data_IF_953617168982
#
_entry.id   IF_953617168982
#
_cell.length_a   1.000
_cell.length_b   1.000
_cell.length_c   1.000
_cell.angle_alpha   90.00
_cell.angle_beta   90.00
_cell.angle_gamma   90.00
#
_symmetry.space_group_name_H-M   'P 1'
#
loop_
_entity.id
_entity.type
_entity.pdbx_description
1 polymer ?
#
# COMPACT_ATOMS: atom_id res chain seq x y z
N UNK A 1 -5.13 15.04 13.92
CA UNK A 1 -6.04 13.91 14.80
C UNK A 1 -6.69 14.32 15.63
N UNK A 2 -7.48 15.06 15.74
CA UNK A 2 -8.59 15.40 16.43
C UNK A 2 -9.85 15.61 15.48
N UNK A 3 -9.70 16.22 14.20
CA UNK A 3 -10.35 16.12 13.09
C UNK A 3 -10.65 15.09 11.94
N UNK A 4 -9.91 14.37 12.27
CA UNK A 4 -9.89 12.98 11.85
C UNK A 4 -10.38 12.10 12.49
N UNK A 5 -10.46 12.39 13.66
CA UNK A 5 -11.17 11.28 15.16
C UNK A 5 -12.55 11.58 14.96
N UNK A 6 -12.53 13.20 14.78
CA UNK A 6 -14.27 13.39 14.99
C UNK A 6 -14.78 12.92 13.61
N UNK A 7 -14.12 12.84 12.42
CA UNK A 7 -14.72 12.62 10.79
C UNK A 7 -14.91 11.12 10.91
N UNK A 8 -13.91 10.39 11.62
CA UNK A 8 -14.09 8.78 12.41
C UNK A 8 -15.52 8.44 12.91
N UNK A 9 -15.39 9.01 14.07
CA UNK A 9 -16.98 9.21 14.78
C UNK A 9 -18.01 9.42 14.21
N UNK A 10 -17.73 10.57 13.16
CA UNK A 10 -18.88 11.06 12.35
C UNK A 10 -19.21 9.99 11.24
N UNK A 11 -18.40 9.12 10.71
CA UNK A 11 -18.58 7.53 9.90
C UNK A 11 -18.83 7.20 10.61
N UNK A 12 -18.80 6.66 11.87
CA UNK A 12 -19.12 5.55 12.36
C UNK A 12 -20.67 5.91 12.84
N UNK A 13 -20.84 7.12 12.98
CA UNK A 13 -22.16 7.63 13.22
C UNK A 13 -23.12 7.65 12.44
N UNK A 14 -22.75 7.89 11.27
CA UNK A 14 -23.04 7.80 9.91
C UNK A 14 -23.49 6.47 9.28
N UNK A 15 -22.51 5.21 9.53
CA UNK A 15 -22.62 4.05 9.58
C UNK A 15 -23.97 3.62 10.66
N UNK A 16 -23.96 3.97 11.39
CA UNK A 16 -24.83 3.35 12.93
C UNK A 16 -26.56 3.46 12.44
N UNK A 17 -26.38 5.14 11.95
CA UNK A 17 -27.92 5.77 11.92
C UNK A 17 -28.47 4.86 10.50
N UNK A 18 -27.76 4.11 9.54
CA UNK A 18 -27.80 3.94 8.43
C UNK A 18 -28.14 2.27 8.89
N UNK A 19 -27.53 1.73 9.27
CA UNK A 19 -28.13 0.65 10.21
C UNK A 19 -29.11 0.73 11.28
N UNK A 20 -29.35 1.51 11.66
CA UNK A 20 -30.66 1.48 12.60
C UNK A 20 -31.90 1.75 11.98
N UNK A 21 -31.86 3.06 10.89
CA UNK A 21 -33.09 3.02 10.21
C UNK A 21 -33.68 1.86 9.18
N UNK A 22 -32.45 0.66 9.08
CA UNK A 22 -33.90 -0.44 8.31
C UNK A 22 -32.96 -1.70 8.84
N UNK A 23 -32.72 -1.92 9.82
CA UNK A 23 -33.15 -3.42 10.40
C UNK A 23 -34.50 -3.94 10.71
N UNK A 24 -35.14 -3.03 9.77
CA UNK A 24 -36.78 -3.55 9.71
C UNK A 24 -37.84 -3.41 8.82
N UNK A 25 -36.47 -3.62 7.19
CA UNK A 25 -37.39 -3.76 5.82
C UNK A 25 -37.03 -5.06 5.54
N UNK A 26 -36.60 -6.26 6.23
CA UNK A 26 -35.97 -7.54 5.16
C UNK A 26 -36.87 -8.90 5.84
N UNK A 27 -38.28 -8.87 6.46
CA UNK A 27 -38.81 -9.95 6.74
C UNK A 27 -40.13 -10.01 6.11
N UNK A 28 -40.49 -8.98 5.45
CA UNK A 28 -42.07 -9.27 4.72
C UNK A 28 -42.07 -9.04 3.15
N UNK A 29 -42.46 -10.47 2.62
CA UNK A 29 -42.50 -10.23 1.63
C UNK A 29 -41.72 -10.88 -0.20
N UNK A 30 -41.36 -12.00 0.56
CA UNK A 30 -41.34 -13.18 -1.08
C UNK A 30 -41.84 -14.59 -0.93
N UNK A 31 -42.97 -14.71 -0.90
CA UNK A 31 -43.73 -16.25 -1.40
C UNK A 31 -44.77 -15.59 -2.69
N UNK A 32 -44.42 -16.25 -3.75
CA UNK A 32 -45.24 -16.30 -4.86
C UNK A 32 -44.17 -16.01 -6.17
N UNK A 33 -43.30 -15.89 -6.66
CA UNK A 33 -44.27 -16.85 -7.83
C UNK A 33 -43.00 -17.99 -8.47
N UNK A 34 -42.92 -19.47 -8.34
CA UNK A 34 -42.11 -20.25 -9.10
C UNK A 34 -43.02 -20.56 -10.35
N UNK A 35 -42.31 -20.44 -11.96
CA UNK A 35 -43.23 -21.06 -12.77
C UNK A 35 -41.95 -20.78 -13.77
N UNK A 36 -41.55 -21.74 -13.95
CA UNK A 36 -41.00 -22.78 -15.67
C UNK A 36 -40.51 -21.45 -16.56
N UNK A 37 -39.38 -21.14 -17.01
CA UNK A 37 -38.54 -21.00 -18.40
C UNK A 37 -38.80 -22.27 -18.92
N UNK A 38 -39.42 -22.66 -20.09
CA UNK A 38 -39.12 -24.27 -21.03
C UNK A 38 -39.12 -23.77 -21.93
N UNK A 39 -37.84 -23.91 -23.23
CA UNK A 39 -37.64 -24.06 -24.22
C UNK A 39 -38.36 -23.86 -25.00
N UNK A 40 -39.02 -23.14 -26.33
CA UNK A 40 -39.24 -23.23 -27.85
C UNK A 40 -38.68 -22.01 -28.58
N UNK A 41 -37.44 -22.82 -29.50
CA UNK A 41 -37.38 -22.34 -30.90
C UNK A 41 -38.49 -22.07 -31.87
N UNK A 42 -38.91 -21.01 -32.03
CA UNK A 42 -39.53 -21.20 -33.70
C UNK A 42 -39.22 -19.78 -34.44
N UNK A 43 -39.03 -19.75 -36.02
CA UNK A 43 -38.88 -19.35 -36.86
C UNK A 43 -40.02 -18.63 -37.88
N UNK A 44 -39.95 -17.63 -38.37
CA UNK A 44 -40.47 -17.17 -39.80
C UNK A 44 -40.93 -15.65 -39.64
N UNK A 45 -39.91 -14.90 -40.80
CA UNK A 45 -40.87 -14.34 -41.99
C UNK A 45 -41.81 -12.75 -41.27
N UNK A 46 -40.89 -11.73 -42.29
CA UNK A 46 -41.86 -10.39 -43.05
C UNK A 46 -42.12 -9.10 -42.80
N UNK A 47 -41.34 -8.33 -43.09
CA UNK A 47 -41.79 -7.26 -43.40
C UNK A 47 -41.22 -5.76 -43.17
N UNK A 48 -40.93 -4.92 -44.30
CA UNK A 48 -40.24 -3.50 -44.17
C UNK A 48 -41.57 -2.66 -44.24
N UNK A 49 -41.59 -2.17 -43.16
CA UNK A 49 -41.72 -0.44 -43.27
C UNK A 49 -40.61 0.65 -42.67
N UNK A 50 -40.92 1.88 -43.37
CA UNK A 50 -39.92 3.12 -42.69
C UNK A 50 -40.95 3.59 -41.31
N UNK A 51 -39.97 4.03 -40.05
CA UNK A 51 -39.70 5.33 -39.56
C UNK A 51 -38.66 5.77 -38.84
N UNK A 52 -38.34 6.81 -39.50
CA UNK A 52 -37.31 7.53 -39.07
C UNK A 52 -37.40 7.66 -37.56
N UNK A 53 -35.89 7.73 -36.69
CA UNK A 53 -35.14 7.32 -35.39
C UNK A 53 -35.48 8.59 -34.66
N UNK A 54 -36.98 7.96 -33.91
CA UNK A 54 -36.91 8.92 -32.55
C UNK A 54 -35.78 8.78 -31.46
N UNK A 55 -35.04 9.77 -30.96
CA UNK A 55 -34.19 9.67 -30.08
C UNK A 55 -34.59 9.70 -28.63
N UNK A 56 -34.40 8.74 -28.61
CA UNK A 56 -35.20 8.34 -26.91
C UNK A 56 -34.33 8.87 -26.14
N UNK A 57 -34.57 10.17 -25.69
CA UNK A 57 -33.70 10.80 -24.35
C UNK A 57 -33.80 10.30 -23.31
N UNK A 58 -32.47 8.96 -23.01
CA UNK A 58 -32.41 8.41 -21.87
C UNK A 58 -33.08 9.54 -20.64
N UNK A 59 -33.59 9.33 -20.11
CA UNK A 59 -34.80 10.09 -18.87
C UNK A 59 -33.05 9.63 -18.06
N UNK A 60 -32.89 10.38 -16.63
CA UNK A 60 -31.63 10.20 -15.76
C UNK A 60 -32.72 9.24 -14.85
N UNK A 61 -32.35 8.32 -14.77
CA UNK A 61 -32.68 7.11 -13.84
C UNK A 61 -32.41 7.73 -12.44
N UNK A 62 -33.77 7.93 -12.14
CA UNK A 62 -34.02 8.81 -10.21
C UNK A 62 -33.43 7.43 -9.44
N UNK A 63 -32.21 7.68 -9.25
CA UNK A 63 -31.45 6.58 -8.29
C UNK A 63 -32.12 6.54 -6.85
N UNK A 64 -33.11 5.57 -6.11
CA UNK A 64 -34.01 5.84 -5.06
C UNK A 64 -33.32 6.26 -4.29
N UNK A 65 -33.55 7.07 -3.11
CA UNK A 65 -33.55 7.33 -1.67
C UNK A 65 -32.77 5.92 -1.27
N UNK A 66 -32.79 4.63 -1.38
CA UNK A 66 -32.53 4.01 -0.62
C UNK A 66 -31.24 3.09 -1.03
N UNK A 67 -31.29 3.08 -2.70
CA UNK A 67 -30.03 3.18 -3.21
C UNK A 67 -28.77 4.51 -3.13
N UNK A 68 -29.15 5.54 -2.85
CA UNK A 68 -28.31 6.69 -2.39
C UNK A 68 -27.66 6.01 -1.19
N UNK A 69 -28.45 5.84 -0.53
CA UNK A 69 -28.10 5.99 1.37
C UNK A 69 -27.25 4.38 1.10
N UNK A 70 -27.36 3.60 0.15
CA UNK A 70 -26.75 2.19 -0.01
C UNK A 70 -24.98 2.21 0.01
N UNK A 71 -24.93 3.17 -1.39
CA UNK A 71 -23.86 3.99 -2.25
C UNK A 71 -23.43 4.85 -0.42
N UNK A 72 -23.58 5.68 -0.36
CA UNK A 72 -22.85 6.46 1.07
C UNK A 72 -22.36 5.69 1.74
N UNK A 73 -23.37 4.37 2.36
CA UNK A 73 -22.62 3.43 3.25
C UNK A 73 -21.62 2.40 3.08
N UNK A 74 -21.69 2.25 1.49
CA UNK A 74 -20.53 1.49 1.06
C UNK A 74 -18.83 2.56 0.63
N UNK A 75 -19.30 3.84 1.12
CA UNK A 75 -18.30 4.88 0.75
C UNK A 75 -17.78 4.99 2.26
N UNK A 76 -18.38 5.21 3.12
CA UNK A 76 -17.92 4.83 4.69
C UNK A 76 -17.19 3.87 5.37
N UNK A 77 -17.36 3.00 4.68
CA UNK A 77 -16.89 1.50 4.69
C UNK A 77 -15.80 1.32 3.94
N UNK A 78 -15.56 1.87 2.97
CA UNK A 78 -14.31 1.94 2.25
C UNK A 78 -13.16 3.29 2.87
N UNK A 79 -13.90 4.70 3.14
CA UNK A 79 -13.12 5.01 3.95
C UNK A 79 -12.29 4.71 5.36
N UNK A 80 -13.35 3.95 5.55
CA UNK A 80 -12.94 3.33 7.13
C UNK A 80 -11.83 2.30 6.99
N UNK A 81 -11.87 1.29 6.29
CA UNK A 81 -11.13 0.20 5.49
C UNK A 81 -9.78 0.53 5.26
N UNK A 82 -9.56 2.11 4.29
CA UNK A 82 -8.60 2.82 3.55
C UNK A 82 -7.93 2.99 4.97
N UNK A 83 -8.43 4.42 5.84
CA UNK A 83 -8.18 4.88 6.60
C UNK A 83 -7.35 3.99 7.77
N UNK A 84 -7.80 2.92 8.29
CA UNK A 84 -7.76 1.76 9.15
C UNK A 84 -6.18 0.93 8.89
N UNK A 85 -6.49 0.42 7.05
CA UNK A 85 -5.43 -0.25 6.41
C UNK A 85 -3.87 1.60 6.62
N UNK A 86 -3.94 2.13 5.85
CA UNK A 86 -2.87 3.63 5.95
C UNK A 86 -2.21 3.80 7.35
N UNK A 87 -3.73 3.97 7.91
CA UNK A 87 -2.80 4.15 9.57
C UNK A 87 -2.80 2.97 10.76
N UNK A 88 -2.67 2.18 10.05
CA UNK A 88 -2.39 0.82 10.68
C UNK A 88 -1.53 0.96 12.07
N UNK A 89 -0.23 1.97 11.87
CA UNK A 89 0.59 1.67 12.48
C UNK A 89 0.78 2.85 13.62
N UNK A 90 -0.72 3.78 13.53
CA UNK A 90 -1.13 4.24 14.79
C UNK A 90 -1.86 3.68 16.01
N UNK A 91 -2.34 2.60 15.79
CA UNK A 91 -3.17 1.44 16.64
C UNK A 91 -2.25 0.91 17.86
N UNK A 92 -0.97 0.60 18.10
CA UNK A 92 -0.39 0.62 19.22
C UNK A 92 -0.25 1.71 20.04
N UNK A 93 -0.23 2.73 19.39
CA UNK A 93 -0.08 3.95 20.40
C UNK A 93 -1.54 4.33 21.01
N UNK A 94 -2.16 4.15 20.20
CA UNK A 94 -3.61 4.23 20.42
C UNK A 94 -4.27 3.00 21.79
N UNK A 95 -3.45 1.89 21.75
CA UNK A 95 -3.71 0.90 22.47
C UNK A 95 -3.20 1.22 24.01
N UNK A 96 -2.08 1.69 23.95
CA UNK A 96 -0.94 1.99 24.73
C UNK A 96 -1.58 2.51 25.14
N UNK A 97 -2.42 4.29 25.29
CA UNK A 97 -2.91 5.54 25.62
C UNK A 97 -4.37 4.64 26.34
N UNK A 98 -5.26 3.83 25.72
CA UNK A 98 -6.45 3.09 26.78
C UNK A 98 -5.62 2.42 27.24
N UNK A 99 -4.35 2.08 27.40
CA UNK A 99 -3.93 0.92 28.59
C UNK A 99 -3.82 2.03 29.83
N UNK A 100 -3.26 3.33 29.43
CA UNK A 100 -3.27 4.24 30.92
C UNK A 100 -4.20 4.81 30.87
N UNK A 101 -5.25 5.01 30.22
CA UNK A 101 -6.43 5.64 31.05
C UNK A 101 -7.63 4.62 31.60
N UNK A 102 -7.75 3.53 31.29
CA UNK A 102 -8.49 2.44 31.99
C UNK A 102 -7.93 2.02 33.31
N UNK A 103 -5.85 1.50 33.22
CA UNK A 103 -6.06 0.81 34.11
C UNK A 103 -5.11 1.67 35.67
N UNK A 104 -5.70 2.97 35.10
CA UNK A 104 -4.64 3.90 36.47
C UNK A 104 -6.03 4.95 36.96
N UNK A 105 -5.41 5.91 38.26
CA UNK A 105 -6.29 7.14 38.52
C UNK A 105 -5.23 8.19 37.78
N UNK A 106 -4.50 8.27 36.73
CA UNK A 106 -3.90 9.17 36.55
C UNK A 106 -4.85 10.50 35.80
N UNK A 107 -4.40 11.78 36.02
CA UNK A 107 -4.94 12.60 35.23
C UNK A 107 -4.98 12.30 33.95
N UNK A 108 -5.50 13.00 33.32
CA UNK A 108 -5.89 12.83 31.64
C UNK A 108 -4.87 13.89 30.89
N UNK A 109 -3.68 14.81 31.92
CA UNK A 109 -2.09 14.79 31.70
C UNK A 109 -1.41 13.92 31.45
N UNK A 110 -1.41 13.34 32.46
CA UNK A 110 -0.47 12.22 32.85
C UNK A 110 -0.86 11.26 32.24
N UNK A 111 -1.99 10.70 31.42
CA UNK A 111 -2.40 9.58 30.79
C UNK A 111 -1.40 10.14 29.47
N UNK A 112 -1.78 11.37 28.86
CA UNK A 112 -1.12 11.84 27.16
C UNK A 112 0.37 11.76 27.63
N UNK A 113 0.79 12.52 28.69
CA UNK A 113 2.09 12.47 28.86
C UNK A 113 2.73 11.15 28.63
N UNK A 114 2.37 9.96 29.96
CA UNK A 114 3.04 8.77 29.20
C UNK A 114 2.86 8.05 28.25
N UNK A 115 1.72 8.05 27.37
CA UNK A 115 1.47 7.73 26.10
C UNK A 115 2.41 8.45 24.62
N UNK A 116 1.97 9.57 24.96
CA UNK A 116 3.34 10.57 24.16
C UNK A 116 5.16 9.65 24.99
N UNK A 117 5.44 9.61 25.94
CA UNK A 117 6.89 8.96 25.91
C UNK A 117 6.89 7.35 25.60
N UNK A 118 5.82 6.82 25.56
CA UNK A 118 6.11 5.32 25.02
C UNK A 118 6.30 5.45 23.47
N UNK A 119 5.47 6.47 23.10
CA UNK A 119 6.01 6.76 21.71
C UNK A 119 7.32 7.08 21.35
N UNK A 120 7.79 8.30 22.20
CA UNK A 120 8.75 8.61 22.43
C UNK A 120 10.17 7.79 22.24
N UNK A 121 9.91 6.55 22.75
CA UNK A 121 10.52 5.77 23.29
C UNK A 121 10.45 4.92 22.11
N UNK A 122 9.34 4.14 21.28
CA UNK A 122 9.31 3.21 20.15
C UNK A 122 10.29 4.16 19.56
N UNK A 123 9.90 5.41 19.15
CA UNK A 123 10.56 6.54 17.69
C UNK A 123 12.43 6.14 18.30
N UNK A 124 12.38 6.36 19.48
CA UNK A 124 14.00 6.71 19.75
C UNK A 124 14.37 4.57 19.54
N UNK A 125 14.21 3.90 19.52
CA UNK A 125 14.00 2.48 19.23
C UNK A 125 14.44 1.96 17.75
N UNK A 126 13.14 2.84 17.30
CA UNK A 126 13.55 2.47 15.74
C UNK A 126 14.35 3.19 15.10
N UNK A 127 14.70 4.85 15.71
CA UNK A 127 15.47 5.77 15.01
C UNK A 127 16.59 5.26 15.31
N UNK A 128 17.40 4.30 16.10
CA UNK A 128 18.06 3.46 16.69
C UNK A 128 18.76 2.54 16.07
N UNK A 129 17.35 1.71 15.44
CA UNK A 129 17.68 0.87 14.53
C UNK A 129 17.93 1.02 13.34
N UNK A 130 17.67 2.01 12.32
CA UNK A 130 17.34 3.45 11.38
C UNK A 130 19.02 3.22 11.22
N UNK A 131 19.72 4.06 12.16
CA UNK A 131 21.15 4.24 12.03
C UNK A 131 21.86 3.02 12.40
N UNK A 132 21.84 2.20 13.14
CA UNK A 132 22.52 1.13 12.59
C UNK A 132 22.56 0.41 12.04
N UNK A 133 21.52 0.02 10.78
CA UNK A 133 21.27 -0.21 9.62
C UNK A 133 22.00 0.66 8.42
N UNK A 134 21.73 1.43 8.76
CA UNK A 134 22.36 2.47 7.55
C UNK A 134 24.03 2.69 7.86
N UNK A 135 24.53 2.10 9.21
CA UNK A 135 25.97 2.25 9.31
C UNK A 135 26.59 1.16 8.40
N UNK A 136 25.59 -0.44 8.81
CA UNK A 136 26.00 -1.49 8.23
C UNK A 136 26.07 -1.72 6.65
N UNK A 137 24.79 -0.90 6.34
CA UNK A 137 24.78 -0.63 4.67
C UNK A 137 25.56 -0.02 4.52
N UNK A 138 26.27 1.38 5.06
CA UNK A 138 27.62 2.21 4.33
C UNK A 138 28.77 0.86 4.53
N UNK A 139 28.64 0.82 5.64
CA UNK A 139 30.20 -0.37 5.11
C UNK A 139 30.17 -1.10 4.89
N UNK A 140 28.71 -2.22 4.72
CA UNK A 140 29.06 -3.52 3.85
C UNK A 140 28.88 -3.13 2.41
N UNK A 141 28.88 -2.07 1.65
CA UNK A 141 28.65 -1.40 0.49
C UNK A 141 27.14 -1.91 0.06
N UNK A 142 25.96 -1.66 1.09
CA UNK A 142 25.11 -2.08 0.54
C UNK A 142 24.91 -3.43 0.52
N UNK A 143 25.40 -4.34 1.02
CA UNK A 143 25.12 -5.87 1.19
C UNK A 143 26.63 -6.24 -0.06
N UNK A 144 27.14 -5.74 -0.82
CA UNK A 144 28.12 -6.52 -1.73
C UNK A 144 29.48 -6.95 -0.91
N UNK A 145 29.48 -6.59 0.39
CA UNK A 145 31.01 -7.29 1.36
C UNK A 145 30.02 -8.17 2.33
N UNK A 146 30.37 -9.35 1.80
CA UNK A 146 29.83 -10.75 2.76
C UNK A 146 30.70 -10.42 3.98
N UNK A 147 31.63 -10.02 4.32
CA UNK A 147 32.23 -10.61 5.44
C UNK A 147 31.81 -9.31 6.68
N UNK A 148 30.92 -8.62 6.61
CA UNK A 148 30.58 -7.62 7.69
C UNK A 148 29.83 -8.18 9.13
N UNK A 149 30.73 -8.39 10.24
CA UNK A 149 30.03 -8.42 11.49
C UNK A 149 28.78 -7.98 11.40
N UNK A 150 27.47 -8.50 11.57
CA UNK A 150 26.24 -7.41 12.25
C UNK A 150 26.82 -7.33 13.36
N UNK A 151 27.29 -7.72 14.51
CA UNK A 151 27.14 -7.85 15.88
C UNK A 151 28.70 -6.76 16.08
N UNK A 152 28.81 -6.34 15.32
CA UNK A 152 29.85 -4.98 15.46
C UNK A 152 29.31 -4.03 16.29
N UNK A 153 30.18 -3.58 17.54
CA UNK A 153 30.21 -2.75 18.30
C UNK A 153 29.02 -1.22 17.82
N UNK A 154 29.45 -1.04 17.01
CA UNK A 154 29.11 0.17 16.06
C UNK A 154 27.80 0.00 15.80
N UNK A 155 27.18 -0.84 15.28
CA UNK A 155 25.91 -1.83 15.10
C UNK A 155 24.92 -1.90 16.15
N UNK A 156 25.70 -2.44 17.04
CA UNK A 156 25.04 -3.32 18.09
C UNK A 156 24.64 -2.12 19.48
N UNK A 157 25.68 -1.06 19.54
CA UNK A 157 25.83 -0.57 20.86
C UNK A 157 24.24 0.94 20.68
N UNK A 158 23.59 1.25 19.42
CA UNK A 158 22.59 1.85 19.51
C UNK A 158 21.45 1.18 20.14
N UNK A 159 21.40 -0.04 19.62
CA UNK A 159 20.17 -0.81 20.39
C UNK A 159 20.49 -1.39 21.97
N UNK A 160 21.54 -1.73 22.38
CA UNK A 160 21.61 -2.12 23.81
C UNK A 160 21.27 -0.54 24.48
N UNK A 161 21.61 0.70 24.12
CA UNK A 161 21.51 1.79 24.43
C UNK A 161 19.75 2.17 24.75
N UNK A 162 19.55 1.79 24.20
CA UNK A 162 17.90 2.51 23.64
C UNK A 162 16.96 1.39 23.96
N UNK A 163 17.34 0.11 23.80
CA UNK A 163 16.85 -1.19 24.54
C UNK A 163 16.89 -0.86 26.28
N UNK A 164 17.44 -0.22 26.62
CA UNK A 164 17.81 -0.35 28.20
C UNK A 164 16.85 0.77 28.79
N UNK A 165 15.87 2.17 28.15
CA UNK A 165 14.99 2.71 28.32
C UNK A 165 13.99 2.14 28.90
N UNK A 166 12.90 1.24 28.23
CA UNK A 166 11.76 0.66 29.01
C UNK A 166 12.17 0.05 30.28
N UNK A 167 13.22 -0.86 30.64
CA UNK A 167 13.75 -1.50 31.80
C UNK A 167 14.00 -0.38 32.87
N UNK A 168 15.42 0.92 32.40
CA UNK A 168 14.76 1.98 33.10
C UNK A 168 14.03 2.90 33.56
N UNK A 169 13.22 2.75 32.90
CA UNK A 169 11.52 3.17 32.79
C UNK A 169 10.65 1.87 33.98
N UNK A 170 10.45 1.12 33.80
CA UNK A 170 9.63 0.47 34.89
C UNK A 170 10.47 0.04 36.06
N UNK A 171 12.13 -0.17 36.11
CA UNK A 171 12.57 0.02 37.37
C UNK A 171 12.43 1.31 38.31
N UNK A 172 12.16 2.30 37.62
CA UNK A 172 11.99 3.63 38.46
C UNK A 172 11.09 3.87 38.98
N UNK A 173 9.93 3.40 37.96
CA UNK A 173 8.12 3.51 38.27
C UNK A 173 8.06 2.51 39.61
N UNK A 174 8.84 1.00 39.76
CA UNK A 174 8.71 0.39 40.43
C UNK A 174 9.30 0.56 42.22
N UNK A 175 9.96 1.45 42.18
CA UNK A 175 11.12 1.73 43.51
C UNK A 175 10.65 3.17 44.08
N UNK A 176 9.88 3.61 42.82
CA UNK A 176 9.06 4.97 43.58
C UNK A 176 7.85 4.98 43.87
N UNK A 177 7.21 3.57 43.59
CA UNK A 177 5.91 3.24 44.00
C UNK A 177 4.70 3.96 42.85
N UNK A 178 5.25 4.38 41.81
CA UNK A 178 4.42 4.88 40.87
C UNK A 178 3.01 4.86 40.28
N UNK A 179 1.95 5.33 40.40
CA UNK A 179 0.64 4.68 39.87
C UNK A 179 1.00 3.94 38.55
N UNK A 180 1.72 4.65 37.52
CA UNK A 180 1.90 4.05 36.54
C UNK A 180 2.64 2.86 36.34
N UNK A 181 3.39 2.03 37.57
CA UNK A 181 4.15 0.94 37.08
C UNK A 181 3.60 -0.02 36.64
N UNK A 182 2.73 -0.54 36.80
CA UNK A 182 2.06 -1.87 36.06
C UNK A 182 2.06 -1.57 34.13
N UNK A 183 1.06 -0.47 33.94
CA UNK A 183 1.33 -0.30 32.80
C UNK A 183 2.57 -0.51 31.98
N UNK A 184 3.25 0.30 32.22
CA UNK A 184 4.85 0.69 32.00
C UNK A 184 5.81 -0.32 31.85
N UNK A 185 5.24 -1.68 33.08
CA UNK A 185 5.88 -3.24 32.94
C UNK A 185 5.18 -4.03 31.96
N UNK A 186 3.73 -3.74 31.94
CA UNK A 186 3.30 -4.23 30.50
C UNK A 186 4.07 -4.12 28.86
N UNK A 187 4.04 -2.99 28.72
CA UNK A 187 4.67 -2.19 27.47
C UNK A 187 5.98 -2.24 27.24
N UNK A 188 6.77 -2.18 28.25
CA UNK A 188 7.68 -2.73 28.92
C UNK A 188 8.37 -4.37 28.01
N UNK A 189 7.77 -5.37 28.59
CA UNK A 189 7.57 -6.82 28.16
C UNK A 189 6.50 -6.85 26.65
N UNK A 190 6.14 -6.07 26.56
CA UNK A 190 5.34 -6.47 25.09
C UNK A 190 6.39 -5.69 24.14
N UNK A 191 7.02 -4.73 24.33
CA UNK A 191 7.87 -4.62 23.91
C UNK A 191 9.25 -5.21 23.21
N UNK A 192 10.18 -5.61 24.34
CA UNK A 192 10.93 -6.80 24.17
C UNK A 192 10.30 -7.99 23.72
N UNK A 193 9.28 -8.56 23.88
CA UNK A 193 8.58 -9.59 23.60
C UNK A 193 8.43 -9.41 22.15
N UNK A 194 8.12 -7.80 21.31
CA UNK A 194 8.24 -7.64 19.91
C UNK A 194 9.50 -7.71 19.46
N UNK A 195 10.46 -7.29 20.01
CA UNK A 195 11.90 -7.27 19.39
C UNK A 195 12.48 -8.82 18.79
N UNK A 196 12.25 -9.80 19.54
CA UNK A 196 12.55 -11.33 19.06
C UNK A 196 11.86 -11.11 17.84
N UNK A 197 10.89 -10.45 17.64
CA UNK A 197 10.01 -10.92 15.77
C UNK A 197 10.95 -10.05 14.84
N UNK A 198 12.17 -9.98 15.05
CA UNK A 198 13.12 -8.55 14.20
C UNK A 198 14.22 -10.05 14.18
N UNK A 199 14.21 -10.83 14.35
CA UNK A 199 15.66 -11.75 13.99
C UNK A 199 15.11 -12.24 12.71
N UNK A 200 16.66 -12.86 12.29
CA UNK A 200 16.65 -13.36 11.24
C UNK A 200 16.08 -12.43 9.61
N UNK A 201 16.57 -11.21 10.15
CA UNK A 201 16.03 -9.91 9.15
C UNK A 201 14.67 -10.21 8.33
N UNK A 202 13.97 -10.32 8.88
CA UNK A 202 12.27 -10.88 8.18
C UNK A 202 12.18 -9.87 6.91
N UNK A 203 12.47 -8.25 6.79
CA UNK A 203 12.79 -7.90 5.94
C UNK A 203 13.38 -7.92 4.39
N UNK A 204 14.52 -8.76 4.88
CA UNK A 204 15.51 -9.19 3.74
C UNK A 204 14.76 -10.96 3.18
N UNK A 205 14.61 -11.48 4.54
CA UNK A 205 14.33 -13.03 4.20
C UNK A 205 12.95 -13.37 4.61
N UNK A 206 11.99 -12.79 4.80
CA UNK A 206 10.53 -12.87 4.50
C UNK A 206 10.35 -14.63 5.61
N UNK A 207 10.85 -14.65 6.32
CA UNK A 207 10.77 -15.69 7.21
C UNK A 207 9.66 -15.92 8.17
N UNK A 208 8.78 -14.65 7.99
CA UNK A 208 7.48 -14.42 8.41
C UNK A 208 6.17 -14.30 7.50
N UNK A 209 6.53 -14.44 6.48
CA UNK A 209 5.84 -14.69 5.13
C UNK A 209 4.55 -15.89 5.30
N UNK A 210 3.56 -15.74 5.54
CA UNK A 210 2.11 -16.47 5.70
C UNK A 210 1.18 -16.07 4.46
N UNK A 211 1.90 -18.29 4.08
CA UNK A 211 0.67 -18.44 2.63
C UNK A 211 -0.45 -18.31 2.62
N UNK A 212 -1.48 -18.61 3.97
CA UNK A 212 -2.68 -18.28 4.35
C UNK A 212 -3.16 -16.58 3.91
N UNK A 213 -2.21 -15.78 4.16
CA UNK A 213 -2.41 -14.69 4.30
C UNK A 213 -2.28 -13.98 2.53
N UNK A 214 -1.16 -14.21 1.69
CA UNK A 214 -0.71 -14.06 0.86
C UNK A 214 -2.44 -14.67 -0.28
N UNK A 215 -2.58 -15.75 0.06
CA UNK A 215 -3.60 -16.78 -0.72
C UNK A 215 -5.04 -16.35 -0.28
N UNK A 216 -4.92 -15.75 0.83
CA UNK A 216 -6.59 -15.59 1.74
C UNK A 216 -7.23 -14.52 0.75
N UNK A 217 -8.58 -14.67 0.87
CA UNK A 217 -9.86 -13.38 0.66
C UNK A 217 -9.80 -13.04 1.74
N UNK A 218 -9.71 -11.80 1.11
CA UNK A 218 -9.45 -10.60 2.25
C UNK A 218 -10.92 -9.34 2.31
N UNK A 219 -11.89 -9.26 2.79
CA UNK A 219 -12.84 -8.31 3.05
C UNK A 219 -12.14 -7.19 2.79
N UNK A 220 -11.48 -6.70 3.75
CA UNK A 220 -10.31 -5.33 3.47
C UNK A 220 -10.03 -4.99 2.37
N UNK A 221 -9.49 -5.53 1.22
CA UNK A 221 -8.79 -5.61 -0.02
C UNK A 221 -10.13 -5.46 -0.85
N UNK A 222 -11.07 -6.71 -1.13
CA UNK A 222 -12.24 -6.22 -1.71
C UNK A 222 -13.06 -4.78 -1.48
N UNK A 223 -12.97 -4.49 -0.56
CA UNK A 223 -13.48 -2.99 -0.14
C UNK A 223 -13.16 -2.65 -0.28
N UNK A 224 -11.44 -2.14 -0.39
CA UNK A 224 -10.36 -1.00 -0.87
C UNK A 224 -10.66 -1.04 -2.56
N UNK A 225 -10.55 -1.87 -3.30
CA UNK A 225 -10.73 -1.82 -4.81
C UNK A 225 -11.95 -1.67 -5.19
N UNK A 226 -12.99 -1.84 -4.29
CA UNK A 226 -14.42 -1.23 -4.83
C UNK A 226 -14.37 -0.19 -4.60
N UNK A 227 -14.13 0.54 -3.43
CA UNK A 227 -14.01 2.08 -3.36
C UNK A 227 -13.06 2.80 -4.45
N UNK A 228 -12.24 2.33 -5.13
CA UNK A 228 -11.51 3.15 -5.74
C UNK A 228 -11.85 2.56 -7.23
N UNK A 229 -13.36 1.67 -7.21
CA UNK A 229 -13.93 1.14 -8.33
C UNK A 229 -12.37 0.67 -9.45
N UNK A 230 -11.73 -0.03 -8.78
CA UNK A 230 -10.80 -0.95 -9.17
C UNK A 230 -10.85 -1.63 -10.59
N UNK A 231 -10.08 -1.70 -11.63
CA UNK A 231 -10.33 -2.86 -13.13
C UNK A 231 -8.88 -2.72 -13.44
N UNK A 232 -8.49 -4.03 -13.46
CA UNK A 232 -7.29 -4.70 -13.64
C UNK A 232 -7.59 -4.93 -15.35
N UNK A 233 -6.78 -5.12 -16.48
CA UNK A 233 -6.16 -4.83 -17.49
C UNK A 233 -5.51 -5.35 -17.71
N UNK A 234 -5.06 -6.58 -18.34
CA UNK A 234 -4.28 -8.03 -18.52
C UNK A 234 -4.31 -7.67 -20.16
N UNK A 235 -2.50 -7.63 -20.45
CA UNK A 235 -2.42 -7.41 -22.06
C UNK A 235 -1.75 -9.21 -22.16
N UNK A 236 -1.33 -9.57 -21.56
CA UNK A 236 -0.97 -11.19 -21.76
C UNK A 236 -0.55 -12.01 -20.32
N UNK A 237 -0.87 -13.09 -20.55
CA UNK A 237 -0.97 -14.27 -19.55
C UNK A 237 0.77 -14.25 -18.65
N UNK A 238 0.84 -14.28 -18.07
CA UNK A 238 2.25 -14.56 -16.29
C UNK A 238 2.13 -15.84 -16.47
N UNK A 239 2.91 -17.01 -16.91
CA UNK A 239 3.06 -18.03 -16.78
C UNK A 239 4.17 -18.35 -14.96
N UNK A 240 2.47 -18.87 -14.09
CA UNK A 240 3.38 -19.08 -12.54
C UNK A 240 4.50 -19.83 -12.36
N UNK A 241 5.23 -20.55 -13.19
CA UNK A 241 6.36 -21.47 -12.96
C UNK A 241 7.59 -20.29 -13.60
N UNK A 242 7.59 -19.20 -14.13
CA UNK A 242 8.53 -18.25 -14.40
C UNK A 242 8.48 -17.14 -13.38
N UNK A 243 9.50 -16.64 -13.22
CA UNK A 243 10.27 -15.11 -12.43
C UNK A 243 9.54 -14.03 -13.35
N UNK A 244 9.38 -13.38 -12.46
CA UNK A 244 9.20 -11.76 -13.46
C UNK A 244 9.83 -10.58 -12.18
N UNK A 245 9.87 -9.09 -12.96
CA UNK A 245 10.10 -8.18 -12.08
C UNK A 245 8.84 -7.01 -12.64
N UNK A 246 8.00 -6.91 -11.92
CA UNK A 246 6.85 -6.06 -12.38
C UNK A 246 7.44 -4.23 -11.68
N UNK A 247 7.08 -3.98 -12.84
CA UNK A 247 7.72 -2.41 -12.42
C UNK A 247 6.62 -1.35 -12.70
N UNK A 248 5.84 -0.75 -11.57
CA UNK A 248 4.07 -0.05 -10.73
C UNK A 248 4.91 0.95 -11.16
N UNK A 249 3.77 1.93 -12.17
CA UNK A 249 3.93 3.46 -12.37
C UNK A 249 2.56 3.80 -12.44
N UNK A 250 2.39 5.53 -12.32
CA UNK A 250 3.02 6.05 -11.18
C UNK A 250 3.09 5.59 -9.51
N UNK A 251 4.20 5.93 -8.48
CA UNK A 251 4.44 6.26 -7.30
C UNK A 251 2.66 6.41 -6.51
N UNK A 252 2.22 7.70 -6.99
CA UNK A 252 1.34 8.58 -6.45
C UNK A 252 2.46 8.82 -5.34
N UNK A 253 1.26 9.83 -4.17
CA UNK A 253 2.16 10.42 -2.98
C UNK A 253 2.21 9.31 -2.13
N UNK A 254 1.02 8.17 -2.44
CA UNK A 254 1.24 6.65 -1.29
C UNK A 254 0.69 6.05 -2.57
N UNK A 255 1.20 5.25 -2.99
CA UNK A 255 0.94 3.43 -4.30
C UNK A 255 -0.14 2.67 -3.18
N UNK A 256 -1.20 3.44 -3.42
CA UNK A 256 -1.99 2.39 -2.29
C UNK A 256 -2.46 1.58 -3.07
N UNK A 257 -2.79 1.55 -4.33
CA UNK A 257 -3.28 0.86 -5.06
C UNK A 257 -2.10 -0.86 -5.43
N UNK A 258 -1.24 -0.55 -5.20
CA UNK A 258 0.05 -1.65 -5.28
C UNK A 258 -0.60 -2.93 -3.55
N UNK A 259 -1.65 -1.75 -2.58
CA UNK A 259 -1.93 -2.61 -1.62
C UNK A 259 -2.91 -3.61 -1.90
N UNK A 260 -3.61 -3.34 -2.41
CA UNK A 260 -4.53 -4.53 -3.04
C UNK A 260 -4.52 -4.72 -4.35
N UNK A 261 -3.88 -4.81 -5.46
CA UNK A 261 -3.53 -5.29 -6.86
C UNK A 261 -3.81 -7.03 -6.64
N UNK A 262 -2.75 -7.58 -6.28
CA UNK A 262 -2.49 -8.82 -6.55
C UNK A 262 -3.22 -9.84 -5.00
N UNK A 263 -3.86 -9.56 -4.06
CA UNK A 263 -4.70 -9.88 -3.28
C UNK A 263 -5.91 -9.93 -3.50
N UNK A 264 -6.86 -8.87 -4.41
CA UNK A 264 -8.23 -9.49 -4.94
C UNK A 264 -8.56 -10.23 -5.91
N UNK A 265 -9.93 -10.91 -6.11
CA UNK A 265 -10.11 -11.81 -6.73
C UNK A 265 -9.97 -11.64 -8.10
N UNK A 266 -10.16 -10.27 -9.06
CA UNK A 266 -10.08 -10.29 -10.00
C UNK A 266 -8.81 -10.28 -10.25
N UNK A 267 -7.85 -10.15 -9.91
CA UNK A 267 -6.40 -10.64 -9.96
C UNK A 267 -5.96 -12.19 -10.44
N UNK A 268 -6.73 -13.28 -9.18
CA UNK A 268 -6.42 -14.41 -9.23
C UNK A 268 -7.37 -15.19 -10.15
N UNK A 269 -7.98 -14.28 -10.76
CA UNK A 269 -8.48 -14.67 -11.97
C UNK A 269 -8.04 -15.00 -13.29
N UNK A 270 -7.38 -13.25 -13.43
CA UNK A 270 -6.36 -12.97 -14.57
C UNK A 270 -4.80 -13.74 -14.13
N UNK A 271 -4.44 -13.88 -13.36
CA UNK A 271 -3.35 -14.31 -12.67
C UNK A 271 -3.21 -15.33 -11.95
N UNK A 272 -3.57 -16.48 -12.20
CA UNK A 272 -4.10 -17.81 -11.06
C UNK A 272 -2.73 -18.75 -10.92
N UNK A 273 -2.68 -18.18 -9.63
CA UNK A 273 -0.96 -19.14 -8.93
C UNK A 273 0.14 -18.05 -8.89
N UNK A 274 -0.03 -16.93 -9.21
CA UNK A 274 0.66 -16.14 -9.58
C UNK A 274 0.75 -14.87 -8.35
N UNK A 275 1.90 -14.50 -8.27
CA UNK A 275 2.40 -13.82 -6.90
C UNK A 275 3.38 -13.07 -7.27
N UNK A 276 3.61 -12.20 -6.92
CA UNK A 276 4.90 -10.98 -6.67
C UNK A 276 5.49 -10.50 -5.63
N UNK A 277 6.32 -10.48 -5.12
CA UNK A 277 6.78 -9.71 -3.76
C UNK A 277 7.21 -8.29 -4.24
N UNK A 278 5.93 -7.85 -3.18
CA UNK A 278 6.36 -6.30 -3.11
C UNK A 278 7.37 -5.71 -2.01
N UNK A 279 7.90 -5.06 -2.77
CA UNK A 279 8.84 -4.24 -2.69
C UNK A 279 8.53 -2.77 -2.11
N UNK A 280 8.73 -2.70 -0.83
CA UNK A 280 8.30 -1.36 0.41
C UNK A 280 9.55 -1.20 1.02
N UNK A 281 9.27 0.59 1.47
CA UNK A 281 10.43 1.11 1.78
C UNK A 281 10.98 1.02 3.21
N UNK A 282 11.81 0.41 3.68
CA UNK A 282 12.57 -0.31 4.67
C UNK A 282 11.94 0.94 5.88
N UNK A 283 11.71 1.61 5.92
CA UNK A 283 10.87 2.70 7.33
C UNK A 283 9.59 1.78 7.62
N UNK A 284 8.67 1.19 6.29
CA UNK A 284 7.77 0.39 6.85
C UNK A 284 7.59 -0.79 7.58
N UNK A 285 8.82 -1.66 7.29
CA UNK A 285 9.39 -2.34 7.93
C UNK A 285 9.73 -2.62 9.11
N UNK A 286 9.68 -1.14 9.85
CA UNK A 286 9.97 -0.75 11.34
C UNK A 286 9.10 -0.53 12.35
N UNK A 287 7.53 -0.37 11.43
CA UNK A 287 6.38 0.60 12.19
C UNK A 287 5.72 -0.99 12.89
N UNK A 288 5.23 -1.18 13.73
CA UNK A 288 4.76 -2.27 14.68
C UNK A 288 3.30 -2.39 13.74
N UNK A 289 3.07 -3.46 13.79
CA UNK A 289 1.35 -3.72 13.15
C UNK A 289 1.92 -3.44 11.51
N UNK A 290 2.06 -2.40 11.32
CA UNK A 290 2.06 -1.94 9.75
C UNK A 290 3.72 -3.22 9.23
N UNK A 291 4.36 -3.25 9.85
CA UNK A 291 5.31 -4.37 9.18
C UNK A 291 4.72 -5.86 9.39
N UNK A 292 3.73 -6.01 10.46
CA UNK A 292 3.65 -7.15 10.02
C UNK A 292 2.47 -7.59 9.17
N UNK A 293 1.59 -6.69 9.32
CA UNK A 293 0.73 -6.95 7.52
C UNK A 293 1.34 -6.92 6.56
N UNK A 294 2.85 -5.92 6.31
CA UNK A 294 2.97 -6.51 5.13
C UNK A 294 4.16 -7.37 5.08
N UNK A 295 5.26 -7.76 5.99
CA UNK A 295 5.53 -9.67 5.95
C UNK A 295 5.09 -9.98 6.17
N UNK A 296 3.61 -10.45 6.89
CA UNK A 296 2.59 -11.61 6.57
C UNK A 296 2.33 -11.84 4.83
N UNK A 297 1.79 -10.49 4.43
CA UNK A 297 1.60 -10.51 3.20
C UNK A 297 2.83 -10.85 1.88
N UNK A 298 4.10 -11.32 2.33
CA UNK A 298 4.87 -11.51 1.90
C UNK A 298 6.10 -10.11 1.15
N UNK A 299 5.44 -9.34 1.78
CA UNK A 299 6.37 -7.83 1.01
C UNK A 299 7.85 -7.96 1.94
N UNK A 300 8.69 -7.28 1.14
CA UNK A 300 10.03 -7.31 1.14
C UNK A 300 10.58 -5.94 1.16
N UNK A 301 11.54 -5.65 2.10
CA UNK A 301 12.40 -3.96 1.97
C UNK A 301 13.17 -3.93 0.38
N UNK A 302 12.66 -2.45 -0.09
CA UNK A 302 13.22 -2.35 -1.54
C UNK A 302 14.97 -1.91 -1.40
N UNK A 303 15.49 -3.25 -0.86
CA UNK A 303 17.28 -2.99 -1.13
C UNK A 303 17.79 -4.23 -1.80
N UNK A 304 18.65 -4.03 -2.26
CA UNK A 304 19.55 -4.44 -3.57
C UNK A 304 19.66 -6.04 -2.68
N UNK A 305 19.68 -6.29 -1.83
CA UNK A 305 20.00 -7.77 -0.88
C UNK A 305 18.45 -8.18 -1.25
N UNK A 306 17.62 -7.62 -0.58
CA UNK A 306 16.27 -8.30 -0.90
C UNK A 306 15.81 -9.02 -2.19
N UNK A 307 15.62 -7.89 -2.93
CA UNK A 307 15.37 -8.15 -4.62
C UNK A 307 16.73 -9.01 -5.34
N UNK A 308 17.80 -9.05 -4.61
CA UNK A 308 18.53 -10.05 -5.50
C UNK A 308 18.04 -11.43 -4.97
N UNK A 309 18.04 -11.43 -3.67
CA UNK A 309 17.63 -12.43 -2.70
C UNK A 309 16.47 -13.30 -3.84
N UNK A 310 15.26 -12.19 -3.49
CA UNK A 310 14.25 -12.83 -4.35
C UNK A 310 14.27 -13.26 -5.60
N UNK A 311 15.22 -12.98 -6.36
CA UNK A 311 15.38 -13.81 -7.69
C UNK A 311 16.53 -14.84 -7.58
N UNK A 312 16.93 -15.08 -6.89
CA UNK A 312 18.09 -16.52 -6.92
C UNK A 312 17.08 -17.17 -6.42
N UNK A 313 15.97 -17.12 -5.19
CA UNK A 313 15.03 -17.95 -4.79
C UNK A 313 14.08 -18.21 -6.09
N UNK A 314 14.21 -17.84 -6.91
CA UNK A 314 13.12 -18.03 -8.55
C UNK A 314 11.99 -17.52 -8.19
N UNK A 315 12.01 -16.35 -7.16
CA UNK A 315 10.49 -15.81 -7.04
C UNK A 315 10.10 -13.69 -7.64
N UNK A 316 9.14 -14.07 -8.16
CA UNK A 316 8.96 -12.58 -8.96
C UNK A 316 8.60 -11.64 -7.65
N UNK A 317 9.22 -10.42 -8.27
CA UNK A 317 9.28 -8.80 -7.39
C UNK A 317 8.18 -8.05 -7.97
N UNK A 318 7.68 -7.06 -7.08
CA UNK A 318 6.91 -5.66 -7.43
C UNK A 318 7.54 -4.90 -7.22
N UNK A 319 7.89 -3.91 -8.04
CA UNK A 319 8.78 -2.55 -7.39
C UNK A 319 8.00 -1.27 -8.27
N UNK A 320 8.14 -0.21 -7.17
CA UNK A 320 7.75 1.14 -7.66
C UNK A 320 8.72 1.84 -7.95
N UNK A 321 9.67 2.09 -9.62
CA UNK A 321 10.95 2.25 -9.38
C UNK A 321 10.99 4.28 -9.55
N UNK A 322 9.71 4.91 -9.31
CA UNK A 322 9.60 6.34 -9.38
C UNK A 322 9.97 6.53 -7.57
N UNK A 323 9.34 5.93 -6.81
CA UNK A 323 9.77 5.93 -5.66
C UNK A 323 9.50 7.55 -4.76
N UNK A 324 10.58 8.10 -3.66
CA UNK A 324 10.23 9.41 -3.61
C UNK A 324 10.53 10.65 -4.28
N UNK A 325 11.17 10.09 -5.63
CA UNK A 325 11.47 11.09 -6.53
C UNK A 325 9.48 11.59 -6.91
N UNK A 326 9.48 10.38 -7.64
CA UNK A 326 8.23 10.26 -8.22
C UNK A 326 7.04 10.84 -7.34
N UNK A 327 6.93 10.64 -6.03
CA UNK A 327 5.87 11.21 -5.30
C UNK A 327 5.94 12.75 -4.54
N UNK A 328 7.07 13.34 -4.94
CA UNK A 328 8.21 14.83 -5.01
C UNK A 328 6.97 15.46 -6.12
N UNK A 329 6.55 15.05 -7.23
CA UNK A 329 6.32 15.30 -8.82
C UNK A 329 5.09 15.37 -8.98
N UNK A 330 4.05 14.94 -7.74
CA UNK A 330 2.60 14.53 -8.32
C UNK A 330 1.90 15.87 -8.02
N UNK A 331 0.51 15.50 -8.26
CA UNK A 331 -0.06 16.87 -8.51
C UNK A 331 -1.27 16.18 -8.66
N UNK A 332 -2.74 15.78 -8.39
CA UNK A 332 -3.67 15.56 -8.94
C UNK A 332 -4.51 17.15 -9.81
N UNK A 333 -5.36 17.11 -10.58
CA UNK A 333 -6.20 17.72 -11.29
C UNK A 333 -5.46 18.53 -12.59
N UNK A 334 -4.15 17.61 -12.64
CA UNK A 334 -3.17 18.28 -14.33
C UNK A 334 -3.93 17.25 -15.37
N UNK A 335 -4.53 15.77 -15.07
CA UNK A 335 -4.89 15.03 -16.24
C UNK A 335 -3.09 14.58 -16.78
N UNK A 336 -2.73 14.39 -15.86
CA UNK A 336 -1.23 13.82 -15.36
C UNK A 336 -0.57 12.81 -15.74
N UNK A 337 -0.11 11.51 -16.13
CA UNK A 337 0.09 10.26 -15.14
C UNK A 337 2.02 10.61 -15.51
N UNK A 338 2.31 11.21 -14.22
CA UNK A 338 4.11 11.36 -13.91
C UNK A 338 4.33 10.56 -13.45
N UNK A 339 5.40 10.00 -14.52
CA UNK A 339 6.12 8.50 -14.37
C UNK A 339 7.85 8.93 -14.27
N UNK A 340 8.67 9.04 -13.01
CA UNK A 340 10.00 9.40 -13.23
C UNK A 340 11.11 7.96 -13.75
N UNK A 341 11.88 8.58 -14.60
CA UNK A 341 12.33 7.43 -15.09
C UNK A 341 13.88 7.24 -15.05
N UNK A 342 14.74 8.54 -14.65
CA UNK A 342 16.10 7.87 -14.00
C UNK A 342 16.51 7.15 -12.78
N UNK A 343 15.85 6.00 -12.48
CA UNK A 343 15.78 5.02 -11.67
C UNK A 343 16.25 3.79 -12.54
N UNK A 344 17.29 3.61 -13.02
CA UNK A 344 17.64 2.32 -13.84
C UNK A 344 18.24 0.87 -13.20
N UNK A 345 17.79 1.23 -11.64
CA UNK A 345 18.08 0.14 -10.87
C UNK A 345 17.58 -1.31 -10.67
N UNK A 346 16.40 -0.71 -11.12
CA UNK A 346 15.57 -2.59 -11.86
C UNK A 346 16.01 -2.98 -13.15
N UNK A 347 16.03 -2.46 -13.71
CA UNK A 347 16.63 -2.40 -14.99
C UNK A 347 18.07 -3.49 -15.21
N UNK A 348 18.76 -2.68 -14.58
CA UNK A 348 19.92 -3.30 -14.37
C UNK A 348 20.18 -4.93 -13.55
N UNK A 349 18.91 -4.96 -12.52
CA UNK A 349 18.98 -6.02 -11.77
C UNK A 349 17.85 -7.40 -12.78
N UNK A 350 17.03 -6.59 -13.83
CA UNK A 350 16.52 -7.52 -14.14
C UNK A 350 17.91 -7.81 -15.63
N UNK A 351 18.52 -7.12 -15.86
CA UNK A 351 19.50 -7.95 -17.19
C UNK A 351 20.73 -8.75 -16.19
N UNK A 352 20.72 -8.58 -15.15
CA UNK A 352 21.71 -9.39 -14.03
C UNK A 352 21.27 -10.70 -14.09
N UNK A 353 19.97 -10.69 -13.92
CA UNK A 353 19.33 -12.18 -13.61
C UNK A 353 19.15 -12.86 -14.88
N UNK A 354 18.71 -11.98 -15.75
CA UNK A 354 17.63 -12.29 -17.16
C UNK A 354 16.21 -12.54 -16.99
N UNK A 355 16.08 -11.84 -16.28
CA UNK A 355 14.34 -11.97 -15.36
C UNK A 355 13.58 -11.00 -16.38
N UNK A 356 12.30 -11.46 -17.26
CA UNK A 356 11.56 -10.49 -18.04
C UNK A 356 10.92 -9.43 -16.92
N UNK A 357 11.32 -8.49 -17.57
CA UNK A 357 10.42 -7.36 -16.97
C UNK A 357 8.86 -7.20 -17.37
N UNK A 358 8.02 -6.92 -16.17
CA UNK A 358 6.43 -6.69 -16.64
C UNK A 358 6.27 -4.95 -16.20
N UNK A 359 5.86 -4.15 -17.66
CA UNK A 359 5.29 -3.03 -16.93
C UNK A 359 4.04 -2.90 -16.33
N UNK A 360 3.68 -2.18 -15.33
CA UNK A 360 2.33 -2.28 -14.55
C UNK A 360 2.31 -0.69 -14.75
N UNK A 361 0.79 -0.07 -15.29
CA UNK A 361 0.58 1.03 -15.28
C UNK A 361 -0.46 1.19 -14.87
N UNK A 362 -1.00 2.43 -13.82
CA UNK A 362 -2.20 3.02 -12.95
C UNK A 362 -2.43 4.10 -13.33
N UNK A 363 -3.62 4.39 -14.28
CA UNK A 363 -3.80 5.89 -14.33
C UNK A 363 -4.12 7.24 -13.27
N UNK A 364 -4.92 6.83 -12.38
CA UNK A 364 -5.25 7.81 -11.54
C UNK A 364 -4.26 7.87 -10.12
N UNK A 365 -3.56 7.12 -10.48
CA UNK A 365 -2.67 6.96 -8.90
C UNK A 365 -2.69 8.27 -8.50
N UNK A 366 -2.03 9.19 -9.01
CA UNK A 366 -1.69 10.60 -8.71
C UNK A 366 -3.47 11.08 -8.77
N UNK A 367 -4.24 10.87 -8.78
CA UNK A 367 -5.22 11.92 -8.61
C UNK A 367 -5.75 11.72 -6.79
N UNK A 368 -5.38 10.26 -6.48
CA UNK A 368 -5.95 10.17 -5.17
C UNK A 368 -5.75 10.95 -3.83
N UNK A 369 -4.61 11.22 -3.64
CA UNK A 369 -3.73 12.12 -2.94
C UNK A 369 -2.91 12.96 -3.04
N UNK A 370 -3.02 14.77 -2.43
CA UNK A 370 -1.93 15.51 -2.56
C UNK A 370 -1.20 16.02 -1.42
N UNK A 371 0.10 16.16 -1.31
CA UNK A 371 0.68 16.66 -0.55
C UNK A 371 0.98 18.24 -0.13
N UNK A 372 1.17 18.61 1.07
CA UNK A 372 2.07 19.89 1.19
C UNK A 372 3.12 20.17 0.18
N UNK A 373 2.94 21.06 -0.02
CA UNK A 373 4.45 21.43 -1.27
C UNK A 373 5.25 22.15 -0.75
N UNK A 374 6.58 21.68 -0.18
CA UNK A 374 7.86 21.89 0.00
C UNK A 374 8.96 21.67 -0.69
N UNK A 375 9.16 21.91 -1.88
CA UNK A 375 9.71 20.90 -2.26
C UNK A 375 11.21 20.89 -2.33
N UNK A 376 11.81 22.41 -1.63
CA UNK A 376 13.64 22.32 -1.49
C UNK A 376 13.65 21.68 0.00
N UNK A 377 12.77 22.01 0.61
CA UNK A 377 12.91 21.14 2.32
C UNK A 377 12.95 19.80 2.10
N UNK A 378 11.92 19.50 1.82
CA UNK A 378 11.15 18.15 1.22
C UNK A 378 12.55 17.09 0.42
N UNK A 379 13.45 17.95 -0.37
CA UNK A 379 14.42 17.69 -0.95
C UNK A 379 15.14 17.47 -0.24
N UNK A 380 16.02 18.02 0.88
CA UNK A 380 16.69 18.13 1.60
C UNK A 380 16.26 16.88 2.74
N UNK A 381 15.34 16.86 3.35
CA UNK A 381 15.11 16.36 3.78
C UNK A 381 15.12 14.65 3.47
N UNK A 382 14.51 14.67 2.83
CA UNK A 382 14.76 12.99 1.69
C UNK A 382 16.54 13.00 1.68
N UNK A 383 17.40 13.87 0.97
CA UNK A 383 19.31 13.54 1.20
C UNK A 383 19.30 13.30 2.33
N UNK A 384 18.90 14.06 3.10
CA UNK A 384 19.55 13.84 4.66
C UNK A 384 18.97 12.44 5.80
N UNK A 385 17.73 12.09 5.40
CA UNK A 385 16.82 11.16 6.28
C UNK A 385 16.12 10.24 5.82
N UNK A 386 15.79 10.06 4.44
CA UNK A 386 15.23 9.52 3.59
C UNK A 386 14.07 9.29 4.01
N UNK A 387 13.17 10.66 4.11
CA UNK A 387 11.84 10.71 4.55
C UNK A 387 11.81 12.07 3.90
N UNK A 388 10.54 12.50 3.11
CA UNK A 388 10.10 13.66 2.39
C UNK A 388 9.29 14.61 4.30
N UNK A 389 9.87 15.28 4.24
CA UNK A 389 9.20 16.63 5.25
C UNK A 389 9.34 18.05 4.54
N UNK A 390 8.28 18.74 4.96
CA UNK A 390 6.65 18.24 5.88
C UNK A 390 6.37 16.69 4.67
N UNK A 391 5.50 16.48 4.87
CA UNK A 391 4.77 15.46 4.35
C UNK A 391 3.24 15.25 5.05
N UNK A 392 2.16 15.42 4.49
CA UNK A 392 1.19 15.85 5.39
C UNK A 392 -0.04 15.30 3.97
N UNK A 393 -0.53 14.08 3.74
CA UNK A 393 -1.66 13.58 2.36
C UNK A 393 -2.26 13.99 2.49
N UNK A 394 -2.97 14.39 1.80
CA UNK A 394 -4.86 14.49 1.81
C UNK A 394 -5.63 14.51 0.51
N UNK A 395 -6.91 14.14 1.04
CA UNK A 395 -7.68 13.98 -0.67
C UNK A 395 -8.84 14.83 -0.03
N UNK A 396 -9.82 13.55 0.59
CA UNK A 396 -11.08 14.56 0.23
C UNK A 396 -11.47 15.08 1.11
N UNK A 397 -12.11 16.69 0.90
CA UNK A 397 -12.29 17.47 2.73
C UNK A 397 -10.69 18.43 3.09
N UNK A 398 -9.46 18.05 2.23
CA UNK A 398 -7.98 18.12 2.72
C UNK A 398 -7.89 17.24 3.83
N UNK A 399 -8.41 16.24 4.37
CA UNK A 399 -8.07 15.44 5.27
C UNK A 399 -7.29 14.16 4.72
N UNK A 400 -6.74 13.38 5.42
CA UNK A 400 -5.94 12.45 5.16
C UNK A 400 -6.82 11.30 4.46
N UNK A 401 -7.30 11.00 3.90
CA UNK A 401 -8.54 10.45 3.18
C UNK A 401 -8.41 10.28 1.81
N UNK A 402 -8.26 9.28 1.20
CA UNK A 402 -8.37 9.48 -0.79
C UNK A 402 -9.18 9.67 -1.01
N UNK A 403 -9.11 10.16 -2.15
CA UNK A 403 -10.61 10.99 -3.18
C UNK A 403 -10.73 9.20 -3.86
N UNK A 404 -12.34 9.30 -3.95
CA UNK A 404 -12.85 8.20 -4.95
C UNK A 404 -12.51 8.63 -6.26
N UNK A 405 -11.72 8.04 -6.59
CA UNK A 405 -11.10 8.22 -8.17
C UNK A 405 -11.44 6.75 -8.96
N UNK A 406 -11.89 6.39 -10.33
CA UNK A 406 -12.18 4.99 -10.89
C UNK A 406 -10.08 4.64 -11.01
N UNK A 407 -9.85 3.34 -10.91
CA UNK A 407 -8.51 3.01 -10.51
C UNK A 407 -8.52 1.57 -11.93
N UNK A 408 -8.61 2.11 -12.92
CA UNK A 408 -7.89 1.36 -14.13
C UNK A 408 -6.43 0.88 -13.91
N UNK A 409 -5.67 -0.22 -14.12
CA UNK A 409 -4.61 -0.78 -13.90
C UNK A 409 -4.30 -1.67 -14.84
N UNK A 410 -3.30 -1.44 -15.77
CA UNK A 410 -3.06 -1.82 -16.95
C UNK A 410 -1.87 -3.02 -16.73
N UNK A 411 -1.83 -4.29 -17.02
CA UNK A 411 -0.49 -5.21 -17.02
C UNK A 411 -0.02 -5.61 -18.18
N UNK A 412 0.65 -5.07 -18.63
CA UNK A 412 1.73 -5.26 -19.84
C UNK A 412 2.06 -6.91 -19.77
N UNK A 413 2.80 -6.26 -21.21
CA UNK A 413 3.21 -7.96 -22.30
C UNK A 413 4.87 -8.00 -21.05
N UNK A 414 5.26 -9.72 -20.60
CA UNK A 414 6.57 -9.48 -20.17
C UNK A 414 7.63 -8.96 -21.63
N UNK A 415 8.23 -8.00 -21.43
CA UNK A 415 9.89 -7.50 -21.86
C UNK A 415 10.79 -8.68 -21.94
N UNK A 416 11.39 -9.64 -22.55
CA UNK A 416 12.52 -10.05 -23.00
C UNK A 416 13.76 -9.21 -22.49
N UNK A 417 14.68 -9.81 -21.34
CA UNK A 417 15.95 -9.08 -21.16
C UNK A 417 16.91 -9.96 -21.61
N UNK A 418 18.32 -9.87 -22.14
CA UNK A 418 19.22 -10.36 -21.90
C UNK A 418 19.64 -10.69 -20.51
N UNK A 419 20.32 -12.00 -20.71
CA UNK A 419 21.14 -12.30 -19.05
C UNK A 419 22.76 -11.72 -19.49
N UNK A 420 23.29 -10.69 -18.36
CA UNK A 420 24.87 -10.18 -18.61
C UNK A 420 24.35 -10.15 -16.89
N UNK A 421 26.27 -10.41 -16.62
CA UNK A 421 26.34 -10.72 -15.48
C UNK A 421 26.95 -9.24 -14.90
N UNK A 422 27.50 -8.12 -15.79
CA UNK A 422 27.98 -7.04 -15.47
C UNK A 422 27.71 -6.62 -16.57
N UNK A 423 26.49 -6.18 -16.71
CA UNK A 423 25.92 -4.92 -17.83
C UNK A 423 26.62 -3.75 -17.75
N UNK A 424 26.62 -3.12 -18.97
CA UNK A 424 27.30 -2.07 -19.23
C UNK A 424 26.28 -0.69 -18.73
N UNK A 425 26.53 0.82 -19.43
CA UNK A 425 25.20 1.57 -18.87
C UNK A 425 24.41 1.71 -20.54
N UNK A 426 25.44 1.32 -21.53
CA UNK A 426 24.85 1.14 -22.97
C UNK A 426 23.69 -0.18 -22.88
N UNK A 427 24.05 -1.13 -22.60
CA UNK A 427 23.20 -2.04 -22.25
C UNK A 427 21.59 -1.54 -21.42
N UNK A 428 22.04 -1.47 -20.31
CA UNK A 428 21.06 -0.84 -19.35
C UNK A 428 20.14 0.33 -19.88
N UNK A 429 20.67 1.32 -20.79
CA UNK A 429 20.24 2.35 -21.54
C UNK A 429 19.49 1.51 -22.54
N UNK A 430 19.63 0.49 -23.33
CA UNK A 430 18.80 0.42 -24.30
C UNK A 430 17.90 -0.32 -23.75
N UNK A 431 17.86 -1.71 -22.47
CA UNK A 431 16.11 -2.12 -22.42
C UNK A 431 15.58 -0.91 -21.72
N UNK A 432 16.53 0.28 -20.64
CA UNK A 432 15.53 1.25 -20.30
C UNK A 432 14.57 1.43 -21.40
N UNK A 433 15.39 2.29 -22.55
CA UNK A 433 14.77 3.00 -23.42
C UNK A 433 13.47 2.06 -24.04
N UNK A 434 13.42 0.73 -24.60
CA UNK A 434 12.42 0.37 -24.40
C UNK A 434 11.37 -0.37 -23.61
N UNK A 435 11.38 -0.37 -22.34
CA UNK A 435 10.64 -0.52 -21.64
C UNK A 435 9.81 0.53 -21.39
N UNK A 436 10.37 1.50 -21.37
CA UNK A 436 9.22 3.44 -20.86
C UNK A 436 8.46 3.43 -22.52
N UNK A 437 9.82 3.03 -23.76
CA UNK A 437 8.22 2.88 -24.95
C UNK A 437 7.38 2.20 -24.80
N UNK A 438 7.49 1.01 -24.06
CA UNK A 438 6.13 0.23 -23.76
C UNK A 438 5.49 0.51 -23.12
N UNK A 439 6.20 1.00 -21.91
CA UNK A 439 4.83 1.83 -20.83
C UNK A 439 4.04 3.04 -21.87
N UNK A 440 4.59 4.02 -22.69
CA UNK A 440 3.97 5.03 -23.43
C UNK A 440 3.39 4.64 -24.54
N UNK A 441 3.70 3.08 -25.31
CA UNK A 441 2.77 2.24 -25.76
C UNK A 441 1.47 2.10 -25.46
N UNK A 442 1.26 1.29 -24.38
CA UNK A 442 0.53 0.89 -23.08
C UNK A 442 -0.72 2.11 -22.82
N UNK A 443 -0.14 3.30 -22.37
CA UNK A 443 -0.73 4.81 -21.92
C UNK A 443 -1.51 4.99 -23.40
N UNK A 444 -0.56 5.33 -24.47
CA UNK A 444 -1.96 5.44 -25.39
C UNK A 444 -2.80 4.40 -25.94
N UNK A 445 -2.47 3.35 -26.02
CA UNK A 445 -3.81 2.19 -26.00
C UNK A 445 -5.00 2.34 -25.43
N UNK A 446 -4.69 2.34 -23.92
CA UNK A 446 -5.77 2.14 -23.16
C UNK A 446 -6.49 3.39 -22.72
N UNK A 447 -5.89 4.71 -22.57
CA UNK A 447 -6.33 6.02 -22.35
C UNK A 447 -7.77 6.07 -22.50
N UNK A 448 -7.99 6.23 -23.87
CA UNK A 448 -9.65 6.44 -24.02
C UNK A 448 -10.83 5.18 -23.24
N UNK A 449 -10.09 3.73 -23.85
CA UNK A 449 -11.08 3.14 -23.10
C UNK A 449 -11.31 3.36 -21.79
N UNK A 450 -10.57 3.71 -20.90
CA UNK A 450 -10.43 3.81 -19.20
C UNK A 450 -10.91 5.25 -18.69
N UNK A 451 -11.18 5.78 -20.01
CA UNK A 451 -11.62 7.35 -19.69
C UNK A 451 -10.74 8.15 -18.97
N UNK A 452 -9.65 7.81 -19.47
CA UNK A 452 -8.44 9.32 -19.29
C UNK A 452 -7.77 9.86 -20.72
N UNK A 453 -9.03 9.71 -21.55
CA UNK A 453 -8.51 10.67 -23.23
C UNK A 453 -8.03 11.89 -23.21
N UNK A 454 -8.36 13.13 -22.18
CA UNK A 454 -7.62 13.66 -22.00
C UNK A 454 -6.18 14.13 -21.36
N UNK A 455 -5.81 12.58 -20.44
CA UNK A 455 -4.66 12.21 -19.72
C UNK A 455 -3.19 12.69 -20.58
N UNK A 456 -2.12 13.22 -20.51
CA UNK A 456 -1.05 12.58 -20.99
C UNK A 456 0.27 12.01 -20.00
N UNK A 457 0.73 11.06 -20.88
CA UNK A 457 2.42 10.71 -20.00
C UNK A 457 2.94 11.86 -20.15
N UNK A 458 3.71 11.98 -18.53
CA UNK A 458 5.04 12.51 -18.49
C UNK A 458 6.08 12.62 -17.79
N UNK A 459 6.92 12.10 -19.02
CA UNK A 459 8.30 11.46 -17.89
C UNK A 459 9.39 12.77 -17.55
N UNK A 460 9.43 12.16 -16.02
CA UNK A 460 10.31 12.97 -15.11
C UNK A 460 11.74 12.55 -14.98
#
# INVERSE_FOLDING_TARGET
MAVAGALFVMAEVGMMVSLLVFRKSGVAGRRGSDQSWNETTKSFEGDEQDATPTTIESSPCKVSLHERLQNFADDCIGVLVIGGLINNFLIPNVMIFLLFAVTTNLSRYDVALYSFLAWAVEAAMMTSRSISTILYLKDSHNGLRKEINRWHVKYALPHIVTGCIPAVATYRHYIYDMEAFVPVLIVSIVVYCYELTFFGNPQETGCRERASWVNGHSFLIETTKRYFNGNIIRMAPLDPKKQYILGFHPHGITPISVMWLQFNAQWRTLFPNFYAHILTAGIMHKFPLSRDLLQFLGSREVSRQAFTYTLQEKESVLVVPGGQAEMLEQQSGKNEVRVYTHHKGFIRLAIQHGVPLVPVLSFNEGEMLDTIRAPMLQRWSVKKFAIPFPFFPYGRGLLPIPRKVHMPIVIGEPLQVPHIAKPTQKDIDKVHSKYFAVLEQMFERYKDEVGCGSYKLVFV
#
